data_IF_352657898546
#
_entry.id   IF_352657898546
#
_cell.length_a   1.000
_cell.length_b   1.000
_cell.length_c   1.000
_cell.angle_alpha   90.00
_cell.angle_beta   90.00
_cell.angle_gamma   90.00
#
_symmetry.space_group_name_H-M   'P 1'
#
loop_
_entity.id
_entity.type
_entity.pdbx_description
1 polymer ?
#
# COMPACT_ATOMS: atom_id res chain seq x y z
N UNK A 1 -9.46 11.60 -12.76
CA UNK A 1 -9.23 12.05 -11.39
C UNK A 1 -8.07 11.96 -10.96
N UNK A 2 -7.19 12.98 -10.16
CA UNK A 2 -5.60 12.77 -9.46
C UNK A 2 -5.88 12.18 -8.03
N UNK A 3 -6.87 11.15 -7.50
CA UNK A 3 -6.37 11.20 -6.03
C UNK A 3 -5.53 10.85 -5.73
N UNK A 4 -5.15 11.38 -4.48
CA UNK A 4 -4.02 11.54 -3.91
C UNK A 4 -3.73 10.47 -2.46
N UNK A 5 -2.94 9.23 -3.05
CA UNK A 5 -2.38 8.31 -2.09
C UNK A 5 -2.39 8.76 -0.72
N UNK A 6 -3.26 8.58 0.01
CA UNK A 6 -3.07 8.84 1.44
C UNK A 6 -2.26 7.36 2.12
N UNK A 7 -1.49 8.00 1.98
CA UNK A 7 -0.66 6.91 3.53
C UNK A 7 -0.71 7.13 4.92
N UNK A 8 -0.61 6.29 5.60
CA UNK A 8 0.00 6.31 6.99
C UNK A 8 1.37 5.21 7.34
N UNK A 9 2.83 5.90 7.29
CA UNK A 9 4.00 5.16 7.60
C UNK A 9 3.85 4.61 8.75
N UNK A 10 4.30 3.14 9.11
CA UNK A 10 5.03 2.49 10.15
C UNK A 10 6.08 3.12 10.73
N UNK A 11 6.34 2.90 12.47
CA UNK A 11 7.62 3.19 12.53
C UNK A 11 8.83 2.56 12.15
N UNK A 12 8.35 1.21 11.51
CA UNK A 12 9.47 0.37 11.01
C UNK A 12 10.14 1.12 9.47
N UNK A 13 9.43 2.09 9.12
CA UNK A 13 9.60 2.86 7.79
C UNK A 13 10.65 3.96 7.89
N UNK A 14 12.41 3.97 7.84
CA UNK A 14 12.87 4.40 7.99
C UNK A 14 13.10 6.06 7.29
N UNK A 15 13.51 7.68 8.08
CA UNK A 15 13.25 8.13 7.75
C UNK A 15 13.83 8.53 6.44
N UNK A 16 14.24 8.31 5.71
CA UNK A 16 15.31 8.44 4.32
C UNK A 16 14.23 8.22 2.87
N UNK A 17 13.15 6.75 3.48
CA UNK A 17 12.29 6.34 2.63
C UNK A 17 10.84 7.37 3.17
N UNK A 18 10.63 7.68 4.24
CA UNK A 18 9.33 8.69 4.67
C UNK A 18 9.69 10.02 3.61
N UNK A 19 11.09 10.38 3.19
CA UNK A 19 11.31 11.65 2.76
C UNK A 19 11.22 11.17 1.15
N UNK A 20 11.76 10.06 0.78
CA UNK A 20 11.23 9.87 -0.77
C UNK A 20 10.09 9.72 -0.84
N UNK A 21 9.37 9.23 0.30
CA UNK A 21 7.63 8.85 -0.64
C UNK A 21 6.86 10.49 -0.49
N UNK A 22 7.16 10.90 0.47
CA UNK A 22 6.68 12.38 0.94
C UNK A 22 7.00 13.38 -0.11
N UNK A 23 8.18 13.11 -0.76
CA UNK A 23 8.43 14.15 -2.32
C UNK A 23 7.76 13.71 -3.28
N UNK A 24 6.80 12.60 -3.22
CA UNK A 24 5.92 12.53 -4.75
C UNK A 24 4.73 13.59 -4.46
N UNK A 25 4.11 14.28 -5.29
CA UNK A 25 3.49 15.40 -5.00
C UNK A 25 2.14 14.86 -5.36
N UNK A 26 1.77 13.29 -5.33
CA UNK A 26 0.38 13.15 -5.74
C UNK A 26 -0.06 12.25 -4.33
N UNK A 27 0.85 12.47 -3.29
CA UNK A 27 1.16 11.22 -1.83
C UNK A 27 0.91 12.45 -0.93
N UNK A 28 -0.19 12.18 -0.14
CA UNK A 28 -0.24 12.72 1.68
C UNK A 28 -0.19 11.40 2.19
N UNK A 29 1.56 11.56 2.87
CA UNK A 29 1.93 10.23 4.03
C UNK A 29 2.13 11.53 5.47
N UNK A 30 1.17 10.86 6.54
CA UNK A 30 1.83 10.82 7.84
C UNK A 30 2.61 9.83 8.30
N UNK A 31 3.06 10.23 8.87
CA UNK A 31 4.93 9.10 9.55
C UNK A 31 4.25 8.88 10.86
N UNK A 32 4.02 7.71 11.88
CA UNK A 32 3.63 7.79 13.16
C UNK A 32 4.82 8.10 14.18
N UNK A 33 6.08 8.03 13.52
CA UNK A 33 7.06 9.17 14.51
C UNK A 33 6.77 10.28 14.68
N UNK A 34 6.59 11.05 14.15
CA UNK A 34 6.25 12.19 14.00
C UNK A 34 5.20 12.65 15.37
N UNK A 35 5.98 13.71 16.09
CA UNK A 35 5.93 13.82 17.37
C UNK A 35 4.53 14.37 17.22
N UNK A 36 3.79 15.16 16.40
CA UNK A 36 2.20 15.04 16.48
C UNK A 36 1.36 14.64 15.75
N UNK A 37 2.03 13.47 15.67
CA UNK A 37 0.79 12.42 15.19
C UNK A 37 0.15 11.00 16.53
N UNK A 38 1.31 11.25 17.81
CA UNK A 38 0.64 10.69 18.94
C UNK A 38 0.87 9.15 18.79
N UNK A 39 1.37 8.92 17.77
CA UNK A 39 1.26 7.33 17.54
C UNK A 39 2.45 6.37 17.29
N UNK A 40 3.60 6.95 18.24
CA UNK A 40 4.89 6.83 17.99
C UNK A 40 4.83 5.02 18.94
N UNK A 41 4.81 4.15 18.90
CA UNK A 41 4.85 2.85 19.68
C UNK A 41 3.92 2.23 19.67
N UNK A 42 2.84 2.88 18.71
CA UNK A 42 1.67 1.99 18.40
C UNK A 42 1.15 0.89 18.16
N UNK A 43 0.56 -0.20 18.85
CA UNK A 43 0.35 -1.89 17.92
C UNK A 43 -0.10 -1.72 16.72
N UNK A 44 0.04 -2.82 15.75
CA UNK A 44 -0.33 -3.25 15.06
C UNK A 44 -1.84 -2.85 14.35
N UNK A 45 -2.69 -2.91 15.48
CA UNK A 45 -4.26 -2.72 15.90
C UNK A 45 -4.61 -1.32 15.89
N UNK A 46 -3.97 -0.37 16.51
CA UNK A 46 -4.15 0.63 16.63
C UNK A 46 -3.76 1.63 15.22
N UNK A 47 -2.87 1.07 14.80
CA UNK A 47 -2.41 1.78 13.36
C UNK A 47 -3.33 1.41 12.58
N UNK A 48 -3.70 -0.05 12.11
CA UNK A 48 -5.16 -0.23 11.37
C UNK A 48 -6.39 0.59 11.50
N UNK A 49 -6.65 0.96 12.72
CA UNK A 49 -7.74 1.73 13.06
C UNK A 49 -7.08 2.99 12.59
N UNK A 50 -6.18 3.60 12.62
CA UNK A 50 -6.04 4.66 12.68
C UNK A 50 -6.07 5.20 11.22
N UNK A 51 -5.60 4.43 10.40
CA UNK A 51 -5.33 4.00 8.68
C UNK A 51 -7.00 4.09 8.27
N UNK A 52 -7.67 2.72 8.79
CA UNK A 52 -9.33 2.82 8.44
C UNK A 52 -9.90 4.21 8.78
N UNK A 53 -9.66 5.02 10.14
CA UNK A 53 -10.38 5.96 10.09
C UNK A 53 -10.22 7.73 9.39
N UNK A 54 -9.02 6.95 8.75
CA UNK A 54 -8.40 8.52 8.03
C UNK A 54 -8.42 8.08 6.45
N UNK A 55 -8.89 6.95 6.19
CA UNK A 55 -8.83 6.58 5.09
C UNK A 55 -7.38 6.21 4.04
N UNK A 56 -6.28 5.94 4.80
CA UNK A 56 -5.00 5.71 4.81
C UNK A 56 -4.67 4.35 4.78
N UNK A 57 -3.92 4.15 3.61
CA UNK A 57 -3.20 3.12 3.19
C UNK A 57 -1.87 2.94 4.30
N UNK A 58 -1.79 1.77 4.78
CA UNK A 58 -0.65 1.48 6.13
C UNK A 58 0.55 0.83 5.34
N UNK A 59 1.81 1.53 5.38
CA UNK A 59 2.90 1.79 4.58
C UNK A 59 3.91 0.97 5.44
N UNK A 60 4.20 -0.41 5.40
CA UNK A 60 5.52 -0.92 6.68
C UNK A 60 6.33 -1.56 5.98
N UNK A 61 7.40 -2.40 6.65
CA UNK A 61 8.24 -2.92 6.08
C UNK A 61 8.32 -4.52 6.66
N UNK A 62 7.45 -4.28 7.64
CA UNK A 62 7.18 -5.84 8.91
C UNK A 62 6.19 -6.77 7.92
N UNK A 63 6.97 -7.88 7.45
CA UNK A 63 6.36 -9.02 6.94
C UNK A 63 4.98 -9.38 7.43
N UNK A 64 4.87 -9.41 8.85
CA UNK A 64 3.83 -9.67 9.62
C UNK A 64 2.53 -8.80 9.70
N UNK A 65 2.55 -7.55 9.62
CA UNK A 65 1.37 -6.74 8.60
C UNK A 65 1.04 -7.72 7.14
N UNK A 66 -0.02 -8.06 7.34
CA UNK A 66 -0.09 -8.75 5.88
C UNK A 66 -1.57 -9.29 6.34
N UNK A 67 -2.43 -10.22 5.00
CA UNK A 67 -3.52 -10.46 4.78
C UNK A 67 -4.12 -11.61 5.29
N UNK A 68 -3.13 -12.31 6.61
CA UNK A 68 -4.00 -12.61 7.19
C UNK A 68 -3.78 -12.32 8.94
N UNK A 69 -2.79 -11.68 9.03
CA UNK A 69 -3.52 -10.90 10.08
C UNK A 69 -4.67 -9.74 10.26
N UNK A 70 -4.42 -9.39 8.81
CA UNK A 70 -5.18 -7.96 8.45
C UNK A 70 -6.52 -8.28 7.17
N UNK A 71 -7.44 -8.95 7.49
CA UNK A 71 -8.54 -9.59 6.22
C UNK A 71 -8.50 -8.21 5.58
N UNK A 72 -8.46 -8.86 4.01
CA UNK A 72 -8.55 -7.85 2.88
C UNK A 72 -9.99 -7.13 3.23
N UNK A 73 -9.85 -6.36 2.22
CA UNK A 73 -11.58 -5.38 2.09
C UNK A 73 -12.03 -5.03 3.64
N UNK A 74 -10.96 -5.04 4.79
CA UNK A 74 -11.63 -4.41 6.29
C UNK A 74 -10.54 -3.10 6.68
N UNK A 75 -10.01 -2.76 5.90
CA UNK A 75 -9.25 -1.66 5.88
C UNK A 75 -9.07 -0.58 4.76
N UNK A 76 -8.12 0.41 4.32
CA UNK A 76 -8.17 1.04 3.57
C UNK A 76 -6.87 0.40 2.47
N UNK A 77 -6.04 -0.73 2.94
CA UNK A 77 -4.60 -1.06 1.73
C UNK A 77 -3.85 -1.18 2.89
N UNK A 78 -3.11 -2.34 2.48
CA UNK A 78 -1.70 -2.38 2.99
C UNK A 78 -0.58 -1.83 2.02
N UNK A 79 0.53 -1.29 2.66
CA UNK A 79 1.50 -1.69 1.48
C UNK A 79 2.73 -1.82 2.44
N UNK A 80 3.51 -3.75 1.56
CA UNK A 80 4.72 -4.44 2.52
C UNK A 80 5.71 -4.57 1.67
N UNK A 81 6.18 -3.65 2.32
CA UNK A 81 8.13 -3.58 1.15
C UNK A 81 8.79 -5.20 1.50
N UNK A 82 8.79 -6.42 1.12
CA UNK A 82 9.50 -7.75 0.76
C UNK A 82 10.56 -7.45 0.75
N UNK A 83 11.36 -6.40 0.87
CA UNK A 83 12.88 -6.02 0.62
C UNK A 83 13.66 -6.44 1.62
N UNK A 84 13.88 -7.79 2.13
CA UNK A 84 14.63 -7.88 3.48
C UNK A 84 15.97 -7.37 3.39
N UNK A 85 16.84 -6.72 4.38
CA UNK A 85 18.23 -5.83 4.34
C UNK A 85 18.43 -5.42 3.07
N UNK A 86 17.54 -4.93 1.86
CA UNK A 86 17.73 -3.53 1.22
C UNK A 86 17.54 -2.49 1.67
N UNK A 87 18.50 -1.61 1.01
CA UNK A 87 18.87 -0.15 1.44
C UNK A 87 17.77 0.67 0.81
N UNK A 88 17.77 1.44 1.84
CA UNK A 88 16.41 2.83 1.96
C UNK A 88 16.13 3.11 0.42
N UNK A 89 17.27 3.16 0.01
CA UNK A 89 17.79 3.69 -1.37
C UNK A 89 16.60 3.02 -2.99
N UNK A 90 16.84 1.89 -2.21
CA UNK A 90 16.50 0.47 -2.89
C UNK A 90 15.06 0.46 -2.81
N UNK A 91 14.56 0.62 -1.54
CA UNK A 91 13.03 0.59 -1.62
C UNK A 91 12.09 1.99 -2.00
N UNK A 92 13.10 3.44 -2.07
CA UNK A 92 12.78 4.27 -3.00
C UNK A 92 12.41 4.14 -4.43
N UNK A 93 13.32 3.47 -4.82
CA UNK A 93 12.89 3.44 -6.48
C UNK A 93 11.85 2.06 -6.69
N UNK A 94 12.05 1.47 -6.07
CA UNK A 94 10.44 0.36 -5.86
C UNK A 94 9.55 1.20 -5.84
N UNK A 95 9.43 2.09 -4.63
CA UNK A 95 8.11 2.88 -4.77
C UNK A 95 8.05 3.83 -5.68
N UNK A 96 9.08 4.16 -6.01
CA UNK A 96 9.03 4.77 -7.73
C UNK A 96 8.54 4.17 -8.93
N UNK A 97 8.57 2.97 -8.92
CA UNK A 97 8.55 2.20 -9.86
C UNK A 97 7.15 1.75 -9.55
N UNK A 98 6.58 1.17 -8.71
CA UNK A 98 5.09 1.40 -8.53
C UNK A 98 4.37 2.62 -8.63
N UNK A 99 4.76 3.58 -8.53
CA UNK A 99 4.06 4.98 -8.42
C UNK A 99 4.16 5.17 -9.99
N UNK A 100 5.06 4.80 -10.71
CA UNK A 100 5.20 4.85 -12.06
C UNK A 100 4.18 3.74 -12.72
N UNK A 101 3.65 2.73 -11.91
CA UNK A 101 3.38 1.70 -13.16
C UNK A 101 1.73 1.84 -13.33
N UNK A 102 1.44 2.69 -13.15
CA UNK A 102 -0.24 2.74 -13.47
C UNK A 102 -1.27 1.57 -12.81
N UNK A 103 -0.75 0.86 -11.62
CA UNK A 103 -1.19 0.25 -11.08
C UNK A 103 -1.50 0.31 -9.24
N UNK A 104 -1.20 1.86 -8.95
CA UNK A 104 -1.32 2.34 -7.58
C UNK A 104 -2.73 1.96 -6.57
N UNK A 105 -4.24 2.05 -7.87
CA UNK A 105 -5.50 2.21 -7.53
C UNK A 105 -5.46 0.38 -7.10
N UNK A 106 -4.90 -0.24 -7.34
CA UNK A 106 -4.91 -1.57 -6.91
C UNK A 106 -4.68 -1.58 -5.76
N UNK A 107 -3.76 -1.06 -5.11
CA UNK A 107 -3.45 -0.85 -3.77
C UNK A 107 -4.32 -0.85 -2.81
N UNK A 108 -5.74 0.09 -3.27
CA UNK A 108 -6.33 0.62 -2.30
C UNK A 108 -7.28 -0.87 -2.12
N UNK A 109 -7.95 -1.31 -0.37
CA UNK A 109 -8.82 -2.62 -0.67
C UNK A 109 -7.69 -3.95 -0.72
N UNK A 110 -6.36 -3.94 -0.92
CA UNK A 110 -5.72 -4.47 -0.62
C UNK A 110 -4.53 -4.92 -0.01
N UNK A 111 -3.95 -6.38 0.12
CA UNK A 111 -2.39 -6.10 0.80
C UNK A 111 -1.28 -6.09 -0.46
N UNK A 112 -0.63 -5.29 -0.36
CA UNK A 112 0.27 -5.00 -1.72
C UNK A 112 1.99 -5.33 -1.30
N UNK A 113 2.54 -6.35 -1.89
CA UNK A 113 4.11 -6.70 -1.69
C UNK A 113 4.88 -5.62 -2.92
N UNK A 114 5.59 -4.74 -2.21
CA UNK A 114 6.56 -4.64 -3.37
C UNK A 114 7.69 -5.42 -3.00
N UNK A 115 8.43 -5.83 -3.86
CA UNK A 115 9.87 -6.50 -4.25
C UNK A 115 10.44 -6.15 -5.55
N UNK A 116 12.27 -6.70 -5.25
CA UNK A 116 13.11 -5.85 -6.25
C UNK A 116 12.61 -6.09 -7.63
N UNK A 117 11.80 -7.18 -7.96
CA UNK A 117 11.76 -8.06 -9.19
C UNK A 117 9.93 -7.73 -10.11
N UNK A 118 9.12 -7.25 -8.94
CA UNK A 118 8.04 -6.66 -8.75
C UNK A 118 7.53 -6.42 -8.22
N UNK A 119 5.65 -6.46 -8.15
CA UNK A 119 4.84 -6.16 -7.29
C UNK A 119 3.77 -7.45 -7.05
N UNK A 120 3.73 -8.09 -6.03
CA UNK A 120 2.63 -8.58 -5.84
C UNK A 120 1.19 -8.31 -5.48
N UNK A 121 0.18 -8.29 -5.88
CA UNK A 121 -1.36 -7.50 -5.06
C UNK A 121 -2.27 -8.95 -4.72
N UNK A 122 -2.36 -8.62 -2.95
CA UNK A 122 -3.12 -9.88 -2.68
C UNK A 122 -4.85 -9.27 -2.51
N UNK A 123 -5.51 -9.44 -3.28
CA UNK A 123 -7.21 -9.36 -3.56
C UNK A 123 -8.35 -10.17 -3.20
N UNK A 124 -9.29 -9.74 -2.51
CA UNK A 124 -10.22 -10.35 -2.19
C UNK A 124 -10.99 -10.70 -3.37
N UNK A 125 -12.05 -11.98 -3.84
CA UNK A 125 -12.72 -12.26 -4.60
C UNK A 125 -13.76 -12.18 -4.33
N UNK A 126 -15.13 -12.83 -4.96
CA UNK A 126 -16.44 -12.45 -5.10
C UNK A 126 -16.63 -13.65 -3.88
N UNK A 127 -16.17 -14.71 -4.42
CA UNK A 127 -16.26 -15.70 -3.32
C UNK A 127 -15.55 -15.87 -1.99
N UNK A 128 -14.94 -15.00 -1.75
CA UNK A 128 -13.97 -14.53 -0.38
C UNK A 128 -12.78 -15.11 -0.41
N UNK A 129 -12.52 -15.82 -1.58
CA UNK A 129 -11.25 -16.55 -1.59
C UNK A 129 -9.97 -14.89 -1.88
N UNK A 130 -8.79 -15.01 -1.16
CA UNK A 130 -7.82 -13.74 -2.17
C UNK A 130 -7.23 -14.68 -3.04
N UNK A 131 -7.59 -13.58 -4.37
CA UNK A 131 -6.19 -13.81 -5.44
C UNK A 131 -4.85 -13.50 -5.06
N UNK A 132 -4.09 -13.80 -5.57
CA UNK A 132 -2.60 -13.23 -6.03
C UNK A 132 -2.36 -12.94 -7.41
N UNK A 133 -1.71 -11.49 -7.43
CA UNK A 133 -1.74 -11.22 -8.56
C UNK A 133 -0.32 -10.58 -8.89
N UNK A 134 0.66 -11.34 -9.25
CA UNK A 134 2.32 -10.76 -9.65
C UNK A 134 2.50 -10.13 -10.99
N UNK A 135 2.90 -9.24 -11.13
CA UNK A 135 3.81 -8.25 -12.07
C UNK A 135 5.00 -8.17 -11.53
N UNK A 136 5.85 -8.73 -12.85
CA UNK A 136 7.31 -8.21 -12.70
C UNK A 136 7.29 -6.64 -12.89
N UNK A 137 8.72 -6.09 -12.85
CA UNK A 137 8.47 -4.65 -13.46
C UNK A 137 9.07 -4.50 -15.20
N UNK A 138 9.34 -5.34 -15.62
CA UNK A 138 9.52 -5.33 -17.00
C UNK A 138 8.14 -5.33 -18.08
N UNK A 139 7.33 -6.56 -17.31
CA UNK A 139 6.13 -6.52 -17.97
C UNK A 139 5.10 -5.44 -17.37
N UNK A 140 5.35 -4.61 -16.40
CA UNK A 140 4.17 -3.54 -15.98
C UNK A 140 4.52 -2.45 -16.82
N UNK A 141 5.22 -1.85 -17.54
CA UNK A 141 5.24 -0.93 -18.41
C UNK A 141 4.89 -1.10 -19.73
N UNK A 142 4.04 -2.43 -20.11
CA UNK A 142 3.12 -2.64 -21.38
C UNK A 142 1.61 -2.89 -20.56
N UNK A 143 0.88 -2.67 -19.85
CA UNK A 143 -0.33 -3.48 -19.45
C UNK A 143 -1.06 -2.05 -18.41
N UNK A 144 -0.72 -0.74 -19.21
CA UNK A 144 -1.52 0.62 -18.61
C UNK A 144 -3.07 0.19 -19.31
N UNK A 145 -3.83 -0.81 -19.77
CA UNK A 145 -4.46 -1.01 -20.47
C UNK A 145 -5.69 -1.61 -19.58
N UNK A 146 -6.72 -1.27 -18.99
CA UNK A 146 -8.31 -2.05 -18.22
C UNK A 146 -7.57 -2.12 -16.96
N UNK A 147 -8.07 -0.80 -15.97
CA UNK A 147 -8.65 -1.47 -14.84
C UNK A 147 -10.14 -2.14 -14.44
N UNK A 148 -9.64 -3.16 -14.02
CA UNK A 148 -10.73 -4.02 -13.48
C UNK A 148 -10.88 -3.75 -12.14
N UNK A 149 -12.37 -2.96 -12.06
CA UNK A 149 -13.34 -2.87 -10.71
C UNK A 149 -12.60 -3.79 -9.34
N UNK A 150 -12.30 -2.99 -9.02
CA UNK A 150 -11.94 -4.19 -7.38
C UNK A 150 -12.85 -4.48 -7.02
N UNK A 151 -13.36 -6.12 -6.48
CA UNK A 151 -14.49 -6.91 -6.24
C UNK A 151 -15.39 -5.86 -4.59
N UNK A 152 -14.22 -5.19 -3.78
CA UNK A 152 -14.73 -4.56 -2.84
C UNK A 152 -15.33 -2.97 -3.05
N UNK A 153 -14.85 -2.55 -4.23
CA UNK A 153 -15.38 -1.40 -4.54
C UNK A 153 -17.36 -1.77 -5.20
N UNK A 154 -17.29 -2.64 -5.59
CA UNK A 154 -18.63 -3.71 -6.25
C UNK A 154 -19.70 -4.02 -4.64
N UNK A 155 -19.23 -4.12 -3.36
CA UNK A 155 -20.25 -4.06 -2.21
C UNK A 155 -20.19 -3.06 -1.71
N UNK A 156 -19.24 -2.00 -1.72
CA UNK A 156 -19.59 -0.47 -1.16
C UNK A 156 -20.76 0.28 -1.67
N UNK A 157 -21.29 0.03 -2.57
CA UNK A 157 -22.10 0.89 -3.10
C UNK A 157 -21.72 1.76 -3.84
N UNK A 158 -20.65 1.89 -4.22
CA UNK A 158 -19.56 3.13 -4.74
C UNK A 158 -19.74 2.72 -5.66
N UNK A 159 -19.85 3.12 -7.42
CA UNK A 159 -19.80 3.22 -8.46
C UNK A 159 -18.10 4.06 -8.67
N UNK A 160 -17.60 3.15 -8.84
CA UNK A 160 -15.54 3.69 -9.16
C UNK A 160 -15.36 5.21 -9.39
N UNK A 161 -14.80 5.53 -8.70
CA UNK A 161 -14.12 6.76 -9.14
C UNK A 161 -12.48 6.80 -9.28
#
# INVERSE_FOLDING_TARGET
>A
MKTDLLLLLDQCVQLELVNAIRAHRSIRAKWVNDESEGLAGAGDDALMRVASSENRILVTVEGRINEKKFKICTHPGIIVFRAKKQHEAVRAEIFRSFMRSGHRSRAYKAVTYLKVDGVTFKEQREDGTTAETYLPWQNIKRHAHREKTNYCDYQAGHPGI
#
